data_IF_612221998255
#
_entry.id   IF_612221998255
#
_cell.length_a   1.000
_cell.length_b   1.000
_cell.length_c   1.000
_cell.angle_alpha   90.00
_cell.angle_beta   90.00
_cell.angle_gamma   90.00
#
_symmetry.space_group_name_H-M   'P 1'
#
loop_
_entity.id
_entity.type
_entity.pdbx_description
1 polymer ?
#
# COMPACT_ATOMS: atom_id res chain seq x y z
N UNK A 1 -0.45 1.77 -17.99
CA UNK A 1 -0.79 0.36 -17.31
C UNK A 1 -1.62 0.43 -16.00
N UNK A 2 -2.30 -0.93 -16.16
CA UNK A 2 -3.34 -0.86 -14.89
C UNK A 2 -2.66 -0.98 -13.13
N UNK A 3 -2.85 -0.88 -12.32
CA UNK A 3 -2.45 -0.92 -10.88
C UNK A 3 -3.67 -1.25 -10.78
N UNK A 4 -4.01 -3.03 -10.19
CA UNK A 4 -5.15 -3.24 -9.61
C UNK A 4 -4.62 -3.85 -8.17
N UNK A 5 -6.02 -4.30 -7.41
CA UNK A 5 -6.02 -4.82 -5.85
C UNK A 5 -7.16 -6.17 -6.35
N UNK A 6 -6.91 -7.13 -6.01
CA UNK A 6 -7.79 -8.24 -6.35
C UNK A 6 -7.72 -9.07 -4.95
N UNK A 7 -9.10 -9.92 -4.60
CA UNK A 7 -9.42 -10.28 -2.95
C UNK A 7 -9.80 -11.78 -3.36
N UNK A 8 -8.97 -12.56 -2.34
CA UNK A 8 -9.26 -14.17 -3.03
C UNK A 8 -9.22 -14.52 -1.37
N UNK A 9 -10.89 -14.28 -1.22
CA UNK A 9 -11.38 -14.84 -0.36
C UNK A 9 -10.93 -16.50 0.65
N UNK A 10 -10.90 -17.49 0.22
CA UNK A 10 -10.55 -18.75 0.04
C UNK A 10 -9.12 -18.84 -1.17
N UNK A 11 -8.12 -18.72 -1.16
CA UNK A 11 -7.04 -18.90 -1.66
C UNK A 11 -6.98 -18.22 -3.02
N UNK A 12 -5.39 -18.35 -3.40
CA UNK A 12 -5.38 -18.44 -4.25
C UNK A 12 -4.14 -18.79 -5.09
N UNK A 13 -3.32 -19.25 -6.31
CA UNK A 13 -2.50 -19.64 -6.83
C UNK A 13 -2.75 -18.74 -8.25
N UNK A 14 -1.05 -18.40 -8.21
CA UNK A 14 -0.58 -17.59 -9.12
C UNK A 14 0.55 -17.97 -9.92
N UNK A 15 0.53 -17.30 -11.62
CA UNK A 15 1.84 -18.68 -11.77
C UNK A 15 2.53 -17.65 -12.29
N UNK A 16 3.24 -16.28 -12.04
CA UNK A 16 4.03 -15.19 -12.02
C UNK A 16 3.32 -13.95 -12.40
N UNK A 17 4.26 -13.35 -12.86
CA UNK A 17 4.02 -11.70 -13.36
C UNK A 17 4.14 -11.19 -12.20
N UNK A 18 3.94 -9.54 -12.81
CA UNK A 18 4.35 -8.23 -11.89
C UNK A 18 3.02 -8.35 -10.47
N UNK A 19 3.23 -9.20 -9.70
CA UNK A 19 1.98 -9.69 -8.46
C UNK A 19 2.93 -9.75 -7.55
N UNK A 20 2.13 -8.86 -6.42
CA UNK A 20 2.35 -9.54 -5.14
C UNK A 20 1.18 -10.02 -4.55
N UNK A 21 1.37 -11.19 -3.74
CA UNK A 21 0.33 -11.60 -2.96
C UNK A 21 0.33 -11.77 -1.70
N UNK A 22 -0.08 -11.13 -0.49
CA UNK A 22 -0.27 -11.31 0.58
C UNK A 22 -1.23 -11.91 1.35
N UNK A 23 -0.57 -13.14 2.23
CA UNK A 23 -1.14 -13.89 3.25
C UNK A 23 -1.71 -13.23 4.12
N UNK A 24 -2.96 -12.85 4.42
CA UNK A 24 -3.21 -12.28 5.64
C UNK A 24 -3.63 -13.05 7.08
N UNK A 25 -3.59 -14.47 6.65
CA UNK A 25 -3.55 -15.20 8.16
C UNK A 25 -2.05 -15.01 8.45
N UNK A 26 -0.77 -15.44 7.54
CA UNK A 26 1.19 -15.09 7.87
C UNK A 26 1.13 -13.77 8.33
N UNK A 27 0.19 -12.87 7.64
CA UNK A 27 0.99 -11.43 7.17
C UNK A 27 2.42 -11.67 6.88
N UNK A 28 2.57 -12.52 5.71
CA UNK A 28 3.59 -12.51 4.15
C UNK A 28 3.04 -12.28 3.19
N UNK A 29 3.97 -11.57 2.92
CA UNK A 29 3.86 -11.25 1.14
C UNK A 29 4.80 -11.84 0.00
N UNK A 30 4.60 -12.51 -0.80
CA UNK A 30 5.60 -12.84 -1.90
C UNK A 30 5.46 -12.17 -3.60
N UNK A 31 6.23 -12.16 -4.01
CA UNK A 31 6.16 -11.77 -5.45
C UNK A 31 6.17 -13.21 -6.29
N UNK A 32 5.22 -12.67 -7.77
CA UNK A 32 5.12 -13.48 -8.51
C UNK A 32 4.46 -14.97 -8.46
N UNK A 33 5.16 -16.10 -9.04
CA UNK A 33 4.40 -17.35 -8.44
C UNK A 33 4.39 -17.59 -7.09
N UNK A 34 3.19 -18.26 -6.46
CA UNK A 34 2.82 -17.86 -5.18
C UNK A 34 1.37 -19.12 -5.24
N UNK A 35 1.35 -19.72 -3.80
CA UNK A 35 0.05 -20.52 -3.34
C UNK A 35 -0.39 -19.72 -1.83
N UNK A 36 -0.99 -19.31 -1.94
CA UNK A 36 -2.19 -19.28 -0.55
C UNK A 36 -3.01 -19.87 -0.49
N UNK A 37 -3.22 -20.77 0.54
CA UNK A 37 -4.50 -21.67 0.48
C UNK A 37 -5.57 -20.95 1.51
N UNK A 38 -5.05 -20.13 2.45
CA UNK A 38 -6.24 -18.86 2.83
C UNK A 38 -6.93 -17.48 2.16
N UNK A 39 -7.11 -17.16 3.30
CA UNK A 39 -7.61 -15.38 2.63
C UNK A 39 -6.07 -14.69 2.36
N UNK A 40 -6.51 -14.53 0.83
CA UNK A 40 -5.27 -13.52 0.03
C UNK A 40 -5.65 -12.14 -0.44
N UNK A 41 -4.66 -11.37 -0.66
CA UNK A 41 -4.76 -10.07 -1.51
C UNK A 41 -3.62 -10.09 -2.38
N UNK A 42 -4.24 -9.70 -3.66
CA UNK A 42 -3.33 -9.43 -4.84
C UNK A 42 -3.24 -8.08 -5.67
N UNK A 43 -2.13 -7.61 -5.01
CA UNK A 43 -1.40 -6.69 -6.20
C UNK A 43 -1.37 -6.59 -7.67
N UNK A 44 -1.55 -6.52 -8.81
CA UNK A 44 -0.90 -6.63 -10.01
C UNK A 44 -1.04 -5.24 -10.81
N UNK A 45 0.75 -5.45 -11.11
CA UNK A 45 0.43 -4.11 -12.69
C UNK A 45 -0.28 -4.98 -13.59
N UNK A 46 -0.84 -4.76 -14.83
CA UNK A 46 -1.12 -5.37 -15.94
C UNK A 46 -1.31 -4.43 -17.07
N UNK A 47 -2.31 -5.10 -18.00
CA UNK A 47 -2.98 -4.55 -18.94
C UNK A 47 -4.21 -4.18 -18.73
N UNK A 48 -5.09 -5.19 -17.56
CA UNK A 48 -6.18 -5.53 -17.66
C UNK A 48 -6.53 -5.61 -16.51
N UNK A 49 -7.43 -5.05 -15.53
CA UNK A 49 -7.87 -5.00 -13.78
C UNK A 49 -8.83 -6.37 -13.86
N UNK A 50 -9.64 -6.92 -15.16
CA UNK A 50 -10.49 -8.37 -14.57
C UNK A 50 -11.70 -7.33 -13.10
N UNK A 51 -12.06 -8.44 -12.46
CA UNK A 51 -13.37 -8.05 -11.34
C UNK A 51 -12.09 -7.50 -10.32
N UNK A 52 -11.20 -6.51 -10.60
CA UNK A 52 -10.62 -5.85 -9.61
C UNK A 52 -11.79 -5.23 -8.44
N UNK A 53 -11.03 -5.53 -7.18
CA UNK A 53 -11.40 -4.43 -5.87
C UNK A 53 -11.44 -2.56 -5.91
N UNK A 54 -10.00 -2.88 -6.45
CA UNK A 54 -9.84 -1.37 -6.78
C UNK A 54 -8.63 -1.37 -8.12
N UNK A 55 -8.67 -0.43 -9.10
CA UNK A 55 -7.77 -0.22 -10.07
C UNK A 55 -7.98 0.81 -10.94
N UNK A 56 -6.48 1.33 -10.71
CA UNK A 56 -5.98 2.59 -11.13
C UNK A 56 -5.07 2.58 -12.64
N UNK A 57 -5.47 3.45 -13.59
CA UNK A 57 -4.09 4.13 -14.48
C UNK A 57 -3.10 3.91 -13.77
N UNK A 58 -1.43 4.02 -14.01
CA UNK A 58 -0.76 4.17 -13.88
C UNK A 58 -0.07 4.33 -15.02
N UNK A 59 0.95 5.70 -15.12
CA UNK A 59 2.23 5.79 -15.93
C UNK A 59 3.36 5.63 -14.90
N UNK A 60 4.17 4.99 -15.60
CA UNK A 60 5.90 4.72 -15.22
C UNK A 60 6.42 4.96 -15.93
N UNK A 61 7.45 5.56 -16.21
CA UNK A 61 8.81 5.66 -16.90
C UNK A 61 9.20 4.69 -17.74
N UNK A 62 9.15 3.94 -19.15
CA UNK A 62 10.05 2.72 -19.49
C UNK A 62 11.59 2.48 -18.63
N UNK A 63 11.82 4.14 -19.02
CA UNK A 63 13.61 4.13 -19.13
C UNK A 63 14.13 3.98 -17.65
N UNK A 64 13.14 4.12 -16.44
CA UNK A 64 13.65 4.30 -15.34
C UNK A 64 13.35 2.52 -14.35
N UNK A 65 14.56 2.72 -13.58
CA UNK A 65 14.10 1.16 -12.97
C UNK A 65 13.12 1.32 -11.66
N UNK A 66 12.09 0.42 -11.73
CA UNK A 66 10.94 0.08 -10.76
C UNK A 66 11.29 -0.97 -9.79
N UNK A 67 10.11 -0.73 -8.80
CA UNK A 67 10.23 -1.83 -7.50
C UNK A 67 8.65 -1.49 -7.53
N UNK A 68 7.99 -3.07 -7.19
CA UNK A 68 6.76 -3.53 -6.04
C UNK A 68 7.40 -3.47 -5.01
N UNK A 69 6.96 -3.01 -3.54
CA UNK A 69 6.75 -3.27 -2.11
C UNK A 69 5.78 -2.98 -1.24
N UNK A 70 6.19 -3.94 -0.78
CA UNK A 70 4.89 -4.28 0.00
C UNK A 70 4.86 -4.03 1.58
N UNK A 71 4.36 -3.29 2.17
CA UNK A 71 4.34 -2.40 3.56
C UNK A 71 3.18 -2.73 4.08
N UNK A 72 3.46 -3.16 5.79
CA UNK A 72 2.04 -3.38 6.82
C UNK A 72 2.62 -2.01 7.57
N UNK A 73 1.62 -1.10 7.87
CA UNK A 73 1.37 -0.48 8.75
C UNK A 73 -0.13 -0.39 9.74
N UNK A 74 1.51 -0.12 11.33
CA UNK A 74 0.09 -0.23 12.47
C UNK A 74 -0.05 1.59 12.72
N UNK A 75 -1.13 1.28 13.94
CA UNK A 75 -1.08 2.56 14.26
C UNK A 75 -1.99 2.06 15.36
N UNK A 76 -1.36 2.57 16.86
CA UNK A 76 -2.14 2.82 18.17
C UNK A 76 -3.40 3.85 17.85
N UNK A 77 -4.08 3.29 18.46
CA UNK A 77 -5.71 4.19 18.99
C UNK A 77 -5.11 5.32 18.54
N UNK A 78 -5.91 6.73 18.25
CA UNK A 78 -5.84 7.83 18.18
C UNK A 78 -4.18 8.64 17.17
N UNK A 79 -3.20 7.36 16.25
CA UNK A 79 -2.18 7.02 15.95
C UNK A 79 -2.48 8.63 14.80
N UNK A 80 -1.50 9.42 14.06
CA UNK A 80 -1.30 10.21 13.22
C UNK A 80 -0.03 9.78 12.42
N UNK A 81 -0.30 9.82 11.12
CA UNK A 81 0.75 10.04 10.33
C UNK A 81 0.45 11.23 9.53
N UNK A 82 1.04 12.26 10.08
CA UNK A 82 1.45 13.41 9.56
C UNK A 82 1.59 14.17 7.95
N UNK A 83 1.29 15.17 7.58
CA UNK A 83 1.01 15.27 6.14
C UNK A 83 2.39 15.24 6.00
N UNK A 84 2.50 14.40 4.31
CA UNK A 84 3.61 13.90 4.21
C UNK A 84 3.03 13.42 2.41
N UNK A 85 3.98 13.20 2.02
CA UNK A 85 3.98 12.53 0.49
C UNK A 85 4.80 11.35 0.58
N UNK A 86 4.71 10.73 -0.79
CA UNK A 86 5.08 9.53 -0.73
C UNK A 86 5.78 9.41 -2.81
N UNK A 87 7.02 8.71 -2.63
CA UNK A 87 7.86 8.87 -4.16
C UNK A 87 7.28 8.11 -5.49
N UNK A 88 6.54 7.75 -4.69
CA UNK A 88 6.25 6.52 -5.81
C UNK A 88 3.84 5.95 -5.00
N UNK A 89 3.26 5.53 -6.70
CA UNK A 89 2.28 5.50 -6.47
C UNK A 89 1.70 4.15 -5.53
N UNK A 90 0.34 4.13 -5.13
CA UNK A 90 0.39 2.74 -4.52
C UNK A 90 -1.14 2.47 -4.19
N UNK A 91 -1.38 1.24 -3.62
CA UNK A 91 -3.05 0.94 -3.16
C UNK A 91 -2.92 0.53 -2.14
N UNK A 92 -4.04 0.80 -1.48
CA UNK A 92 -3.72 0.34 0.33
C UNK A 92 -5.10 -0.31 0.43
N UNK A 93 -4.91 -0.93 1.19
CA UNK A 93 -6.07 -1.79 1.91
C UNK A 93 -6.43 -2.02 3.39
N UNK A 94 -7.41 -1.52 4.04
CA UNK A 94 -7.29 -1.69 5.58
C UNK A 94 -7.53 -2.84 6.08
N UNK A 95 -6.60 -3.83 6.89
CA UNK A 95 -6.93 -4.89 7.73
C UNK A 95 -8.39 -4.73 8.81
N UNK A 96 -7.52 -3.67 9.88
CA UNK A 96 -8.78 -3.67 10.48
C UNK A 96 -8.44 -2.52 11.38
N UNK A 97 -10.15 -1.75 11.79
CA UNK A 97 -9.88 -0.43 12.46
C UNK A 97 -10.25 0.60 11.53
N UNK A 98 -10.09 1.73 11.78
CA UNK A 98 -10.83 2.73 10.92
C UNK A 98 -9.39 3.66 10.70
N UNK A 99 -9.18 4.48 9.58
CA UNK A 99 -8.32 5.68 9.17
C UNK A 99 -9.30 6.69 8.41
N UNK A 100 -9.07 7.46 9.14
CA UNK A 100 -9.79 8.90 8.29
C UNK A 100 -8.29 9.63 7.68
N UNK A 101 -8.32 9.77 6.08
CA UNK A 101 -6.99 9.91 5.17
C UNK A 101 -7.97 11.79 4.80
N UNK A 102 -6.87 12.55 4.86
CA UNK A 102 -7.36 13.90 4.09
C UNK A 102 -6.16 13.96 2.99
N UNK A 103 -6.73 14.45 2.24
CA UNK A 103 -5.80 14.48 0.51
C UNK A 103 -6.45 15.66 -0.24
N UNK A 104 -6.12 16.27 -0.78
CA UNK A 104 -6.10 17.15 -2.24
C UNK A 104 -7.88 17.05 -2.46
N UNK A 105 -8.53 15.94 -2.68
CA UNK A 105 -9.67 15.13 -2.71
C UNK A 105 -11.21 15.53 -2.14
N UNK A 106 -10.29 15.70 -0.82
CA UNK A 106 -11.38 15.89 0.61
C UNK A 106 -10.93 15.19 1.67
N UNK A 107 -11.56 14.55 2.70
CA UNK A 107 -11.70 14.12 3.67
C UNK A 107 -12.57 12.84 3.40
N UNK A 108 -12.04 11.63 3.88
CA UNK A 108 -12.86 10.23 4.12
C UNK A 108 -12.45 9.25 4.79
N UNK A 109 -13.18 8.89 5.26
CA UNK A 109 -12.91 7.48 6.79
C UNK A 109 -13.33 6.02 6.22
N UNK A 110 -11.77 5.37 5.70
CA UNK A 110 -12.01 3.66 5.36
C UNK A 110 -12.78 2.92 6.51
N UNK A 111 -12.99 2.10 6.47
CA UNK A 111 -12.99 0.87 7.66
C UNK A 111 -12.07 -0.33 7.07
N UNK A 112 -12.06 -1.75 7.58
CA UNK A 112 -11.87 -2.91 7.22
C UNK A 112 -12.33 -3.12 6.08
N UNK A 113 -11.63 -4.20 5.44
CA UNK A 113 -12.11 -4.46 3.97
C UNK A 113 -11.67 -3.09 2.78
N UNK A 114 -11.76 -1.87 3.48
CA UNK A 114 -11.83 -1.04 2.44
C UNK A 114 -10.17 -0.72 1.96
N UNK A 115 -10.14 -0.54 0.19
CA UNK A 115 -8.90 0.01 -1.09
C UNK A 115 -9.42 1.42 -0.94
N UNK A 116 -7.79 1.91 -0.90
CA UNK A 116 -7.48 3.34 -1.93
C UNK A 116 -6.37 3.67 -2.22
N UNK A 117 -6.33 4.53 -3.02
CA UNK A 117 -5.23 4.91 -3.85
C UNK A 117 -4.75 6.23 -3.31
N UNK A 118 -3.68 6.33 -3.45
CA UNK A 118 -2.59 7.72 -2.61
C UNK A 118 -1.19 7.75 -4.39
N UNK A 119 -1.10 9.06 -4.83
CA UNK A 119 -0.55 8.93 -6.04
C UNK A 119 0.84 9.64 -5.74
N UNK A 120 1.49 10.02 -6.68
CA UNK A 120 3.09 10.23 -6.72
C UNK A 120 2.80 11.64 -5.68
N UNK A 121 3.70 11.81 -4.92
CA UNK A 121 4.29 13.45 -4.46
C UNK A 121 2.74 13.91 -3.68
N UNK A 122 1.50 13.38 -4.06
CA UNK A 122 0.50 14.15 -3.84
C UNK A 122 0.35 14.03 -1.81
N UNK A 123 -0.19 14.87 -1.38
CA UNK A 123 0.34 15.63 0.23
C UNK A 123 -0.96 14.54 0.90
N UNK A 124 -0.97 13.66 1.87
CA UNK A 124 -1.86 12.99 2.66
C UNK A 124 -1.47 13.38 4.06
N UNK A 125 -2.74 12.92 4.78
CA UNK A 125 -2.47 12.88 6.58
C UNK A 125 -3.37 11.94 6.94
N UNK A 126 -3.27 11.10 7.66
CA UNK A 126 -3.99 9.76 8.05
C UNK A 126 -4.39 9.88 9.57
N UNK A 127 -5.37 9.77 10.09
CA UNK A 127 -5.46 9.34 11.55
C UNK A 127 -6.84 8.15 11.84
N UNK A 128 -5.91 7.43 12.92
CA UNK A 128 -6.34 6.32 12.76
C UNK A 128 -7.62 6.39 14.51
N UNK A 129 -8.42 5.34 14.41
CA UNK A 129 -9.49 4.96 15.64
C UNK A 129 -9.10 5.57 16.69
N UNK A 130 -10.07 6.61 17.07
CA UNK A 130 -9.42 6.99 19.06
C UNK A 130 -9.59 5.67 20.08
N UNK A 131 -10.13 4.66 19.42
CA UNK A 131 -11.00 3.54 20.22
C UNK A 131 -9.92 2.18 20.26
N UNK A 132 -9.38 2.03 19.15
CA UNK A 132 -8.94 0.73 18.88
C UNK A 132 -7.27 0.60 18.11
N UNK A 133 -6.67 -0.05 17.67
CA UNK A 133 -5.63 -0.16 17.00
C UNK A 133 -6.03 -0.62 15.29
N UNK A 134 -5.15 0.22 14.12
CA UNK A 134 -5.80 0.11 13.48
C UNK A 134 -4.55 -0.69 12.85
N UNK A 135 -4.93 -1.20 11.21
CA UNK A 135 -3.52 -1.60 10.23
C UNK A 135 -4.34 -1.38 8.83
N UNK A 136 -3.31 -1.25 7.95
CA UNK A 136 -3.78 -1.71 6.69
C UNK A 136 -2.13 -2.06 6.20
N UNK A 137 -2.31 -3.22 5.05
CA UNK A 137 -1.32 -3.22 3.83
C UNK A 137 -1.39 -2.25 2.88
N UNK A 138 -0.28 -2.36 1.96
CA UNK A 138 -0.10 -1.72 0.94
C UNK A 138 0.68 -1.81 -0.23
N UNK A 139 0.54 -1.58 -1.36
CA UNK A 139 1.65 -1.77 -2.38
C UNK A 139 1.87 -0.68 -2.73
N UNK A 140 3.54 0.17 -3.14
CA UNK A 140 3.91 1.12 -3.88
C UNK A 140 4.23 0.36 -4.86
N UNK A 141 4.51 1.25 -5.88
CA UNK A 141 5.10 1.29 -7.56
C UNK A 141 6.66 2.11 -6.64
N UNK A 142 7.59 2.16 -6.49
CA UNK A 142 9.09 2.74 -6.23
C UNK A 142 9.60 2.89 -7.43
N UNK A 143 10.74 4.20 -7.70
CA UNK A 143 11.97 4.31 -8.47
C UNK A 143 12.32 3.34 -7.48
N UNK A 144 13.52 2.78 -8.35
CA UNK A 144 14.59 1.38 -7.97
C UNK A 144 15.34 1.88 -6.72
N UNK A 145 15.67 3.30 -7.06
CA UNK A 145 16.33 4.06 -5.96
C UNK A 145 15.93 4.02 -4.50
N UNK A 146 15.15 3.88 -4.15
CA UNK A 146 14.02 4.29 -2.93
C UNK A 146 14.16 2.50 -2.27
N UNK A 147 14.92 1.69 -2.52
CA UNK A 147 15.10 0.20 -1.91
C UNK A 147 15.71 0.80 -0.38
N UNK A 148 15.15 -0.11 0.26
CA UNK A 148 15.41 -0.03 1.61
C UNK A 148 15.56 1.27 2.19
N UNK A 149 14.69 2.50 1.82
CA UNK A 149 14.67 3.58 2.50
C UNK A 149 12.90 3.61 2.56
N UNK A 150 13.12 4.79 3.84
CA UNK A 150 11.51 5.54 4.02
C UNK A 150 10.91 6.27 3.17
N UNK A 151 9.94 5.53 2.86
CA UNK A 151 8.74 5.99 1.54
C UNK A 151 7.93 6.82 2.30
N UNK A 152 8.50 8.24 3.33
CA UNK A 152 7.61 8.85 3.82
C UNK A 152 8.81 10.32 3.55
N UNK A 153 7.33 11.38 2.65
CA UNK A 153 8.51 13.00 2.80
C UNK A 153 7.24 13.76 3.66
N UNK A 154 8.11 14.16 5.09
CA UNK A 154 6.92 15.36 5.80
C UNK A 154 7.19 16.66 4.83
N UNK A 155 6.32 17.47 4.86
CA UNK A 155 5.76 18.48 3.97
C UNK A 155 6.43 19.60 4.98
N UNK A 156 5.92 19.59 6.64
CA UNK A 156 6.29 20.60 7.35
C UNK A 156 7.57 19.76 8.03
N UNK A 157 8.44 20.80 8.32
CA UNK A 157 9.87 19.99 8.77
C UNK A 157 9.74 20.21 10.63
N UNK A 158 8.60 20.63 10.92
CA UNK A 158 8.15 20.25 12.36
C UNK A 158 7.81 19.36 12.96
N UNK A 159 6.54 18.92 11.30
CA UNK A 159 5.68 17.09 11.49
C UNK A 159 7.66 16.45 12.13
N UNK A 160 8.61 16.47 11.21
CA UNK A 160 9.73 15.51 12.04
C UNK A 160 10.21 15.29 13.06
N UNK A 161 9.87 16.22 13.88
CA UNK A 161 10.10 16.26 15.22
C UNK A 161 8.99 15.56 16.20
N UNK A 162 7.76 15.24 15.70
CA UNK A 162 6.89 15.06 16.24
C UNK A 162 6.61 13.09 16.42
N UNK A 163 6.21 12.56 17.39
CA UNK A 163 5.53 11.12 17.87
C UNK A 163 5.44 10.54 16.40
N UNK A 164 6.62 9.79 16.25
CA UNK A 164 5.71 8.42 14.72
C UNK A 164 5.58 7.42 15.92
N UNK A 165 3.94 7.56 15.62
CA UNK A 165 3.66 6.70 16.36
C UNK A 165 3.40 5.48 15.69
N UNK A 166 3.00 5.67 14.44
CA UNK A 166 2.37 4.29 13.20
C UNK A 166 4.37 3.36 12.76
N UNK A 167 3.77 2.09 13.14
CA UNK A 167 4.95 1.66 12.25
C UNK A 167 4.81 0.71 11.07
N UNK A 168 5.89 1.24 10.23
CA UNK A 168 5.53 0.60 8.75
C UNK A 168 6.82 -0.67 8.82
N UNK A 169 6.14 -2.16 8.62
CA UNK A 169 7.01 -3.49 8.51
C UNK A 169 7.08 -3.17 7.28
N UNK A 170 8.28 -3.63 6.09
CA UNK A 170 8.28 -3.90 5.16
C UNK A 170 8.16 -5.59 5.00
N UNK A 171 7.91 -6.09 4.02
CA UNK A 171 7.43 -7.17 3.76
C UNK A 171 7.85 -7.84 2.84
N UNK A 172 7.98 -6.98 1.85
CA UNK A 172 8.98 -7.31 0.22
C UNK A 172 9.28 -6.33 -0.30
N UNK A 173 10.43 -6.12 -0.83
CA UNK A 173 11.15 -5.17 -1.53
C UNK A 173 11.45 -6.07 -3.09
N UNK A 174 10.73 -5.90 -4.27
CA UNK A 174 10.91 -6.76 -5.68
C UNK A 174 11.19 -5.47 -6.75
N UNK A 175 12.04 -6.03 -7.43
CA UNK A 175 12.58 -4.98 -8.42
C UNK A 175 11.22 -5.40 -9.79
N UNK A 176 11.11 -4.28 -10.49
CA UNK A 176 10.02 -4.57 -11.43
C UNK A 176 10.82 -4.29 -12.62
N UNK A 177 10.39 -5.50 -13.45
CA UNK A 177 11.18 -5.06 -15.40
C UNK A 177 9.41 -4.80 -15.75
N UNK A 178 9.27 -3.91 -16.66
CA UNK A 178 8.14 -2.64 -17.01
C UNK A 178 7.86 -3.27 -18.83
#
# INVERSE_FOLDING_TARGET
MIFSLHEWPQGVETEGGRRVVYDLERNEARYGASRVDGAALVWELGEDSGSAALAVDVELDEESDWMMRCDRVDFPPGGVAHRHVHPGPGIRRLLFGSLTIEAAGGIGTFGAGQAWFEGVDEPVLATASQTGDTAFVRVLLLPGEWAGKRTIRYLDPADDEKPKLQRATVLLEEPLTL
#
